data_IF_300455763680
#
_entry.id   IF_300455763680
#
_cell.length_a   1.000
_cell.length_b   1.000
_cell.length_c   1.000
_cell.angle_alpha   90.00
_cell.angle_beta   90.00
_cell.angle_gamma   90.00
#
_symmetry.space_group_name_H-M   'P 1'
#
loop_
_entity.id
_entity.type
_entity.pdbx_description
1 polymer ?
#
# COMPACT_ATOMS: atom_id res chain seq x y z
N UNK A 1 -0.99 -6.81 -16.61
CA UNK A 1 -2.14 -6.89 -15.61
C UNK A 1 -2.25 -5.40 -15.35
N UNK A 2 -3.47 -4.68 -14.65
CA UNK A 2 -3.77 -3.45 -14.52
C UNK A 2 -3.93 -3.48 -12.70
N UNK A 3 -3.65 -2.27 -12.55
CA UNK A 3 -4.01 -2.17 -10.70
C UNK A 3 -5.58 -1.99 -10.51
N UNK A 4 -6.18 -2.83 -9.59
CA UNK A 4 -7.52 -2.48 -9.72
C UNK A 4 -7.76 -3.29 -8.21
N UNK A 5 -8.73 -2.44 -7.11
CA UNK A 5 -9.02 -3.09 -6.20
C UNK A 5 -9.90 -4.48 -6.46
N UNK A 6 -9.42 -5.48 -5.22
CA UNK A 6 -9.79 -6.80 -5.23
C UNK A 6 -10.78 -7.19 -4.16
N UNK A 7 -10.45 -6.47 -2.95
CA UNK A 7 -10.92 -6.64 -1.76
C UNK A 7 -10.22 -7.66 -0.32
N UNK A 8 -10.34 -7.74 0.61
CA UNK A 8 -9.29 -7.60 2.01
C UNK A 8 -8.93 -9.26 1.72
N UNK A 9 -8.10 -9.05 2.90
CA UNK A 9 -7.29 -10.67 2.88
C UNK A 9 -8.14 -11.82 2.53
N UNK A 10 -7.86 -12.61 1.93
CA UNK A 10 -8.57 -13.68 1.79
C UNK A 10 -8.02 -15.24 3.40
N UNK A 11 -8.94 -15.42 3.30
CA UNK A 11 -8.77 -16.57 4.59
C UNK A 11 -8.96 -18.00 4.02
N UNK A 12 -8.40 -18.91 3.18
CA UNK A 12 -8.87 -19.58 2.53
C UNK A 12 -8.47 -21.51 3.55
N UNK A 13 -9.84 -22.36 3.39
CA UNK A 13 -9.53 -23.33 4.01
C UNK A 13 -10.51 -24.52 3.32
N UNK A 14 -10.80 -25.37 4.10
CA UNK A 14 -11.40 -26.75 3.45
C UNK A 14 -12.77 -26.69 3.50
N UNK A 15 -13.03 -25.14 4.19
CA UNK A 15 -15.11 -25.47 5.04
C UNK A 15 -14.96 -23.95 3.85
N UNK A 16 -14.12 -23.25 3.03
CA UNK A 16 -14.72 -22.12 2.06
C UNK A 16 -13.76 -21.00 2.24
N UNK A 17 -13.97 -20.06 1.38
CA UNK A 17 -13.19 -18.68 1.50
C UNK A 17 -13.78 -17.69 2.62
N UNK A 18 -13.21 -17.29 3.46
CA UNK A 18 -13.51 -15.66 3.99
C UNK A 18 -12.56 -14.78 3.77
N UNK A 19 -13.27 -13.55 4.59
CA UNK A 19 -12.24 -12.62 3.75
C UNK A 19 -12.03 -11.58 5.18
N UNK A 20 -10.98 -11.33 6.20
CA UNK A 20 -10.45 -10.65 7.25
C UNK A 20 -9.81 -8.57 6.66
N UNK A 21 -11.41 -8.57 7.38
CA UNK A 21 -11.74 -7.03 7.09
C UNK A 21 -10.90 -5.79 7.73
N UNK A 22 -9.61 -6.12 8.53
CA UNK A 22 -8.92 -5.81 9.29
C UNK A 22 -7.52 -6.03 8.40
N UNK A 23 -7.79 -6.26 7.15
CA UNK A 23 -6.56 -6.48 6.01
C UNK A 23 -7.12 -5.80 4.80
N UNK A 24 -7.60 -4.71 4.68
CA UNK A 24 -7.88 -4.14 3.24
C UNK A 24 -6.42 -4.09 2.18
N UNK A 25 -7.26 -4.39 1.32
CA UNK A 25 -6.17 -3.99 -0.17
C UNK A 25 -5.60 -2.76 -0.07
N UNK A 26 -4.58 -2.76 -0.58
CA UNK A 26 -3.44 -1.58 -0.76
C UNK A 26 -4.23 -0.40 -1.68
N UNK A 27 -4.56 -1.42 -2.46
CA UNK A 27 -5.38 -0.47 -3.92
C UNK A 27 -6.00 1.08 -3.56
N UNK A 28 -6.31 0.90 -2.03
CA UNK A 28 -7.63 2.02 -1.64
C UNK A 28 -6.93 2.93 -1.30
N UNK A 29 -5.37 2.93 -0.84
CA UNK A 29 -4.58 4.07 -0.15
C UNK A 29 -3.28 4.90 -1.68
N UNK A 30 -3.84 3.81 -2.98
CA UNK A 30 -2.82 4.76 -4.10
C UNK A 30 -3.15 5.60 -4.18
N UNK A 31 -4.10 6.18 -4.76
CA UNK A 31 -4.63 7.67 -4.89
C UNK A 31 -4.16 8.33 -3.90
N UNK A 32 -4.25 8.31 -2.40
CA UNK A 32 -4.03 9.53 -1.61
C UNK A 32 -2.48 9.65 -1.35
N UNK A 33 -1.83 8.50 -1.50
CA UNK A 33 -0.01 8.37 -1.97
C UNK A 33 0.09 9.11 -3.03
N UNK A 34 -0.27 8.43 -4.19
CA UNK A 34 0.10 9.45 -5.45
C UNK A 34 -0.21 10.86 -5.15
N UNK A 35 -1.46 11.56 -4.66
CA UNK A 35 -1.42 12.84 -3.99
C UNK A 35 -0.60 13.36 -3.63
N UNK A 36 0.00 13.15 -2.61
CA UNK A 36 0.99 13.37 -1.57
C UNK A 36 2.16 13.46 -2.29
N UNK A 37 2.32 12.59 -3.33
CA UNK A 37 3.99 13.36 -4.07
C UNK A 37 3.51 14.42 -4.94
N UNK A 38 2.35 14.58 -5.84
CA UNK A 38 1.81 15.37 -6.50
C UNK A 38 2.26 16.81 -5.77
N UNK A 39 1.42 16.79 -4.70
CA UNK A 39 1.46 17.31 -3.59
C UNK A 39 2.82 18.67 -2.81
N UNK A 40 3.88 17.23 -2.80
CA UNK A 40 5.03 17.56 -2.32
C UNK A 40 6.66 17.82 -3.37
N UNK A 41 5.96 17.22 -5.11
CA UNK A 41 7.27 17.29 -5.49
C UNK A 41 7.30 18.26 -6.60
N UNK A 42 8.04 19.44 -6.30
CA UNK A 42 7.91 20.58 -6.37
C UNK A 42 9.36 21.66 -5.80
N UNK A 43 9.63 23.00 -6.31
CA UNK A 43 10.92 23.42 -5.38
C UNK A 43 10.25 24.05 -3.97
N UNK A 44 10.72 24.05 -3.16
CA UNK A 44 10.81 24.53 -1.58
C UNK A 44 12.21 25.54 -1.43
N UNK A 45 11.54 26.77 -0.57
CA UNK A 45 12.03 27.57 -0.33
C UNK A 45 12.17 27.35 1.19
N UNK A 46 13.12 28.16 2.15
CA UNK A 46 13.27 28.32 3.40
C UNK A 46 12.21 29.24 3.83
N UNK A 47 11.71 28.77 4.96
CA UNK A 47 10.54 29.61 5.87
C UNK A 47 9.29 29.69 5.59
N UNK A 48 9.03 28.89 4.12
CA UNK A 48 7.78 29.36 3.68
C UNK A 48 6.79 27.93 3.73
N UNK A 49 5.33 27.82 4.51
CA UNK A 49 4.58 27.19 4.42
C UNK A 49 3.67 26.97 2.68
N UNK A 50 3.50 25.57 2.66
CA UNK A 50 3.05 25.61 1.17
C UNK A 50 1.84 24.52 1.73
N UNK A 51 0.68 25.15 1.04
CA UNK A 51 -0.83 24.59 1.39
C UNK A 51 -1.34 23.81 0.08
N UNK A 52 -1.36 23.01 -0.15
CA UNK A 52 -1.74 22.04 -1.44
C UNK A 52 -3.27 21.81 -1.53
N UNK A 53 -3.75 22.18 -2.19
CA UNK A 53 -5.51 21.94 -2.02
C UNK A 53 -5.82 21.07 -3.05
N UNK A 54 -6.02 19.84 -2.13
CA UNK A 54 -7.04 19.00 -2.73
C UNK A 54 -7.72 19.01 -3.06
N UNK A 55 -8.71 19.94 -3.19
CA UNK A 55 -9.82 19.89 -4.17
C UNK A 55 -9.38 19.30 -5.84
N UNK A 56 -8.69 18.96 -5.73
CA UNK A 56 -8.69 17.74 -7.56
C UNK A 56 -9.33 16.69 -7.54
N UNK A 57 -9.77 16.47 -8.19
CA UNK A 57 -10.62 15.28 -8.41
C UNK A 57 -9.59 13.99 -8.13
N UNK A 58 -10.38 12.53 -7.43
CA UNK A 58 -9.77 11.59 -7.02
C UNK A 58 -9.32 11.22 -9.11
N UNK A 59 -8.03 11.05 -8.59
CA UNK A 59 -7.34 10.35 -10.11
C UNK A 59 -8.65 9.03 -10.60
N UNK A 60 -8.07 9.24 -12.18
CA UNK A 60 -8.84 7.80 -12.71
C UNK A 60 -7.75 6.71 -12.87
N UNK A 61 -8.58 5.40 -12.80
CA UNK A 61 -7.54 4.21 -12.59
C UNK A 61 -6.45 4.20 -13.80
N UNK A 62 -6.59 4.75 -15.32
CA UNK A 62 -5.66 5.30 -15.99
C UNK A 62 -4.36 6.39 -15.62
N UNK A 63 -5.08 6.84 -14.91
CA UNK A 63 -4.23 8.40 -14.74
C UNK A 63 -3.37 7.96 -13.27
N UNK A 64 -4.31 6.97 -13.03
CA UNK A 64 -3.40 6.49 -11.17
C UNK A 64 -1.89 5.88 -11.32
N UNK A 65 -2.51 4.51 -12.67
CA UNK A 65 -1.91 3.88 -13.49
C UNK A 65 -0.28 4.60 -14.05
N UNK A 66 -0.62 5.39 -14.39
CA UNK A 66 0.35 6.14 -15.20
C UNK A 66 1.54 7.28 -14.18
N UNK A 67 0.80 7.94 -13.29
CA UNK A 67 1.44 8.19 -12.36
C UNK A 67 2.66 7.01 -11.25
N UNK A 68 1.90 6.12 -10.65
CA UNK A 68 2.41 5.15 -10.20
C UNK A 68 3.81 4.56 -11.27
N UNK A 69 3.78 4.44 -12.61
CA UNK A 69 4.54 4.23 -13.53
C UNK A 69 5.62 5.23 -13.72
N UNK A 70 5.31 6.33 -13.53
CA UNK A 70 6.43 7.58 -12.93
C UNK A 70 7.12 7.35 -11.61
N UNK A 71 6.26 7.14 -10.62
CA UNK A 71 7.28 6.95 -9.84
C UNK A 71 8.15 5.54 -9.57
N UNK A 72 7.54 4.33 -9.85
CA UNK A 72 7.89 3.31 -9.75
C UNK A 72 8.95 2.80 -11.07
N UNK A 73 10.12 2.91 -11.15
CA UNK A 73 10.77 3.17 -12.21
C UNK A 73 11.12 1.47 -12.75
N UNK A 74 10.99 0.42 -11.69
CA UNK A 74 10.92 -0.94 -12.05
C UNK A 74 9.13 -1.37 -11.98
N UNK A 75 8.65 -0.52 -12.05
CA UNK A 75 6.93 -1.14 -11.98
C UNK A 75 6.64 -2.52 -12.78
N UNK A 76 7.52 -2.69 -13.92
CA UNK A 76 7.04 -3.86 -14.83
C UNK A 76 7.84 -5.56 -14.24
N UNK A 77 9.05 -4.83 -13.30
CA UNK A 77 9.47 -5.95 -13.05
C UNK A 77 9.14 -6.28 -11.44
N UNK A 78 8.48 -5.49 -10.73
CA UNK A 78 8.12 -5.44 -9.94
C UNK A 78 6.88 -6.56 -9.69
N UNK A 79 5.73 -6.06 -10.58
CA UNK A 79 5.07 -7.33 -11.00
C UNK A 79 5.41 -8.65 -11.53
N UNK A 80 5.91 -8.83 -12.61
CA UNK A 80 6.35 -9.94 -12.50
C UNK A 80 6.80 -11.08 -11.69
N UNK A 81 8.04 -10.16 -10.88
CA UNK A 81 8.44 -10.53 -9.63
C UNK A 81 7.55 -11.47 -8.40
N UNK A 82 6.30 -10.09 -8.51
CA UNK A 82 4.96 -10.67 -7.45
C UNK A 82 4.63 -11.55 -8.02
N UNK A 83 3.96 -11.86 -9.70
CA UNK A 83 3.36 -12.93 -9.89
C UNK A 83 4.40 -14.04 -9.93
N UNK A 84 5.53 -14.34 -9.75
CA UNK A 84 6.47 -15.19 -10.08
C UNK A 84 6.19 -15.75 -8.37
N UNK A 85 5.99 -14.93 -7.50
CA UNK A 85 6.25 -15.56 -5.85
C UNK A 85 5.21 -15.79 -5.73
N UNK A 86 4.02 -15.77 -5.87
CA UNK A 86 2.80 -16.42 -5.78
C UNK A 86 2.58 -17.24 -6.70
N UNK A 87 3.10 -17.76 -7.85
CA UNK A 87 2.51 -19.02 -8.41
C UNK A 87 3.54 -19.90 -7.47
N UNK A 88 4.72 -19.68 -7.13
CA UNK A 88 5.51 -20.59 -5.50
C UNK A 88 4.67 -20.76 -4.52
N UNK A 89 4.10 -19.68 -4.20
CA UNK A 89 3.14 -19.73 -2.91
C UNK A 89 2.23 -20.62 -3.01
N UNK A 90 1.41 -20.44 -3.97
CA UNK A 90 0.50 -21.08 -4.24
C UNK A 90 0.67 -22.90 -4.77
N UNK A 91 1.49 -23.29 -5.87
CA UNK A 91 1.96 -24.50 -5.75
C UNK A 91 2.90 -25.05 -4.35
N UNK A 92 3.16 -24.38 -3.20
CA UNK A 92 3.57 -25.01 -2.02
C UNK A 92 2.21 -24.80 -1.33
N UNK A 93 1.12 -24.20 -1.29
CA UNK A 93 -0.23 -24.74 -0.72
C UNK A 93 -1.07 -25.88 -1.23
N UNK A 94 -1.67 -25.97 -2.35
CA UNK A 94 -1.26 -26.76 -3.28
C UNK A 94 -0.96 -28.47 -3.00
N UNK A 95 0.01 -28.04 -2.57
CA UNK A 95 1.04 -29.32 -2.00
C UNK A 95 0.68 -29.97 -0.95
N UNK A 96 0.98 -28.40 0.21
CA UNK A 96 0.27 -28.91 1.76
C UNK A 96 -1.24 -29.47 1.67
N UNK A 97 -1.76 -28.75 0.93
CA UNK A 97 -3.06 -29.25 0.81
C UNK A 97 -3.53 -30.90 0.51
N UNK A 98 -2.75 -31.61 -0.51
CA UNK A 98 -2.68 -32.95 -1.02
C UNK A 98 -2.17 -33.92 0.15
N UNK A 99 -1.03 -33.42 0.71
CA UNK A 99 -0.27 -34.20 1.69
C UNK A 99 -1.00 -34.32 3.14
N UNK A 100 -2.34 -33.36 3.33
CA UNK A 100 -2.37 -32.93 4.33
C UNK A 100 -3.65 -34.63 5.46
N UNK A 101 -2.57 -34.98 6.14
CA UNK A 101 -3.32 -36.18 6.58
C UNK A 101 -4.50 -36.15 7.47
N UNK A 102 -4.63 -34.96 8.11
CA UNK A 102 -5.80 -34.49 8.95
C UNK A 102 -7.13 -34.25 8.13
N UNK A 103 -7.34 -34.26 7.13
CA UNK A 103 -8.39 -33.99 5.95
C UNK A 103 -8.63 -34.78 5.52
N UNK A 104 -10.02 -35.20 5.39
CA UNK A 104 -10.56 -36.65 4.09
C UNK A 104 -10.44 -36.05 2.65
N UNK A 105 -10.72 -37.02 1.82
CA UNK A 105 -10.50 -36.97 0.69
C UNK A 105 -11.17 -35.89 -0.04
N UNK A 106 -11.71 -35.47 0.51
CA UNK A 106 -13.39 -34.29 -0.19
C UNK A 106 -13.23 -32.90 0.57
N UNK A 107 -12.61 -32.94 1.82
CA UNK A 107 -11.70 -31.77 2.34
C UNK A 107 -10.92 -31.41 1.66
N UNK A 108 -9.61 -32.34 1.18
CA UNK A 108 -8.62 -31.38 0.72
C UNK A 108 -9.02 -31.37 -0.94
N UNK A 109 -9.74 -31.78 -1.69
CA UNK A 109 -10.19 -31.78 -3.20
C UNK A 109 -11.10 -30.46 -2.74
N UNK A 110 -11.77 -29.74 -1.58
CA UNK A 110 -12.04 -28.41 -1.78
C UNK A 110 -11.71 -27.50 -0.91
N UNK A 111 -10.34 -27.63 -0.36
CA UNK A 111 -8.92 -26.76 -0.18
C UNK A 111 -8.21 -26.70 -1.41
N UNK A 112 -8.40 -27.67 -2.14
CA UNK A 112 -7.42 -27.37 -3.53
C UNK A 112 -8.29 -26.23 -4.65
N UNK A 113 -9.02 -26.75 -4.57
CA UNK A 113 -10.25 -25.89 -5.24
C UNK A 113 -10.00 -24.48 -4.77
N UNK A 114 -10.26 -24.16 -3.71
CA UNK A 114 -10.55 -22.94 -3.06
C UNK A 114 -9.06 -22.08 -2.82
N UNK A 115 -8.12 -22.71 -2.67
CA UNK A 115 -6.94 -22.32 -3.42
C UNK A 115 -6.61 -21.60 -4.64
N UNK A 116 -7.11 -22.75 -6.01
CA UNK A 116 -7.03 -22.20 -7.49
C UNK A 116 -7.78 -21.85 -7.74
N UNK A 117 -9.39 -21.66 -6.89
CA UNK A 117 -10.23 -20.10 -7.53
C UNK A 117 -9.85 -18.82 -6.91
N UNK A 118 -8.76 -18.49 -6.02
CA UNK A 118 -8.15 -17.74 -5.29
C UNK A 118 -7.02 -17.37 -5.53
N UNK A 119 -6.43 -17.67 -6.99
CA UNK A 119 -5.15 -17.71 -7.55
C UNK A 119 -4.61 -16.02 -7.83
N UNK A 120 -5.96 -15.65 -8.84
CA UNK A 120 -5.59 -14.11 -9.48
C UNK A 120 -6.37 -13.08 -8.63
N UNK A 121 -6.77 -13.94 -7.73
CA UNK A 121 -6.66 -12.64 -6.49
C UNK A 121 -5.63 -12.08 -5.85
N UNK A 122 -5.14 -13.92 -5.55
CA UNK A 122 -3.76 -13.36 -4.73
C UNK A 122 -2.49 -12.58 -5.11
N UNK A 123 -2.45 -13.10 -6.71
CA UNK A 123 -1.26 -12.25 -7.64
C UNK A 123 -1.87 -10.93 -7.38
N UNK A 124 -3.46 -10.16 -7.69
CA UNK A 124 -3.50 -8.71 -7.60
C UNK A 124 -3.03 -8.59 -6.61
N UNK A 125 -3.50 -8.80 -4.77
CA UNK A 125 -3.43 -8.28 -3.86
C UNK A 125 -2.20 -8.30 -3.96
N UNK A 126 -1.16 -8.74 -4.13
CA UNK A 126 0.56 -8.75 -3.59
C UNK A 126 0.85 -7.67 -5.00
N UNK A 127 0.59 -7.57 -6.24
CA UNK A 127 0.87 -6.67 -6.71
C UNK A 127 0.62 -5.39 -6.14
N UNK A 128 -0.71 -5.14 -5.41
CA UNK A 128 -1.19 -3.71 -5.08
C UNK A 128 -0.30 -3.43 -3.95
N UNK A 129 -0.04 -4.61 -2.87
CA UNK A 129 0.66 -4.28 -2.07
C UNK A 129 2.16 -4.01 -2.44
N UNK A 130 2.43 -4.65 -3.40
CA UNK A 130 4.47 -4.38 -3.47
C UNK A 130 4.36 -2.72 -4.37
N UNK A 131 3.05 -2.35 -5.24
CA UNK A 131 2.93 -1.02 -5.64
C UNK A 131 3.01 0.17 -5.07
N UNK A 132 1.53 -0.44 -3.70
CA UNK A 132 1.59 0.44 -3.06
C UNK A 132 2.62 0.99 -1.91
N UNK A 133 4.11 -0.36 -1.82
CA UNK A 133 4.89 0.31 -0.89
C UNK A 133 6.32 0.84 -1.71
N UNK A 134 6.23 0.76 -3.11
CA UNK A 134 7.10 1.48 -3.95
C UNK A 134 7.08 3.00 -4.33
N UNK A 135 4.99 3.46 -4.03
CA UNK A 135 5.04 4.72 -3.69
C UNK A 135 5.13 5.57 -2.76
N UNK A 136 5.09 4.67 -1.53
CA UNK A 136 5.48 5.28 -0.29
C UNK A 136 7.10 5.28 -0.10
N UNK A 137 7.75 4.61 -0.87
CA UNK A 137 9.59 4.78 -0.13
C UNK A 137 9.65 5.88 -1.45
N UNK A 138 9.03 6.30 -2.66
CA UNK A 138 8.87 7.49 -3.46
C UNK A 138 8.74 8.60 -2.84
N UNK A 139 7.79 8.61 -1.56
CA UNK A 139 7.40 9.92 -0.85
C UNK A 139 8.25 10.03 0.18
N UNK A 140 8.85 9.08 0.94
CA UNK A 140 9.58 8.61 1.65
C UNK A 140 10.85 9.78 1.21
N UNK A 141 11.34 9.18 -0.17
CA UNK A 141 12.67 9.49 -1.00
C UNK A 141 12.41 11.31 -1.26
N UNK A 142 11.55 11.76 -1.02
CA UNK A 142 11.19 13.10 -1.28
C UNK A 142 11.10 14.02 0.05
N UNK A 143 9.99 13.81 1.06
CA UNK A 143 10.31 14.00 2.27
C UNK A 143 11.74 14.39 2.65
N UNK A 144 12.97 13.33 2.37
CA UNK A 144 13.61 13.49 2.89
C UNK A 144 15.06 14.52 2.03
N UNK A 145 14.20 14.44 0.39
CA UNK A 145 15.91 15.38 -0.84
C UNK A 145 14.80 16.61 -0.06
N UNK A 146 14.12 17.09 0.22
CA UNK A 146 13.62 18.56 -0.10
C UNK A 146 13.55 18.78 1.68
N UNK A 147 14.13 18.21 3.01
CA UNK A 147 14.36 18.05 4.07
C UNK A 147 13.04 19.23 4.62
N UNK A 148 11.38 18.41 4.56
CA UNK A 148 10.63 18.96 5.01
C UNK A 148 10.37 18.68 6.16
N UNK A 149 10.20 20.00 7.34
CA UNK A 149 9.86 19.36 8.38
C UNK A 149 8.38 18.36 8.96
N UNK A 150 7.48 18.88 8.37
CA UNK A 150 6.01 18.12 8.66
C UNK A 150 4.92 18.23 7.63
N UNK A 151 4.07 17.24 7.41
CA UNK A 151 2.91 17.10 6.47
C UNK A 151 1.95 17.08 7.10
N UNK A 152 0.63 18.66 7.37
CA UNK A 152 -0.30 17.99 7.98
C UNK A 152 -1.53 17.47 6.48
N UNK A 153 -1.92 16.53 7.18
CA UNK A 153 -3.19 16.28 6.18
C UNK A 153 -4.91 16.15 6.87
N UNK A 154 -5.89 16.14 6.22
CA UNK A 154 -7.44 15.73 6.91
C UNK A 154 -7.37 14.56 7.75
N UNK A 155 -7.85 14.43 8.99
CA UNK A 155 -8.09 13.38 9.29
C UNK A 155 -8.88 12.16 9.02
N UNK A 156 -8.59 11.86 8.04
CA UNK A 156 -9.47 10.62 7.58
C UNK A 156 -8.05 9.19 7.72
N UNK A 157 -9.24 8.12 7.44
CA UNK A 157 -8.44 6.91 8.27
C UNK A 157 -7.33 6.63 6.96
N UNK A 158 -7.58 6.93 5.74
CA UNK A 158 -6.84 7.20 4.27
C UNK A 158 -5.81 7.60 4.70
N UNK A 159 -5.66 9.20 5.02
CA UNK A 159 -4.31 9.76 5.17
C UNK A 159 -3.74 9.11 6.66
N UNK A 160 -4.35 8.91 8.00
CA UNK A 160 -3.68 8.45 8.79
C UNK A 160 -2.64 7.33 8.13
N UNK A 161 -3.13 6.29 7.26
CA UNK A 161 -2.39 5.41 7.13
C UNK A 161 -1.22 5.25 6.46
N UNK A 162 -1.37 6.37 5.46
CA UNK A 162 -0.57 6.54 4.24
C UNK A 162 0.64 7.29 4.82
N UNK A 163 0.50 8.57 5.94
CA UNK A 163 1.34 8.70 6.24
C UNK A 163 2.08 8.14 7.73
N UNK A 164 1.46 6.92 8.06
CA UNK A 164 1.47 5.70 9.24
C UNK A 164 3.02 4.92 8.31
N UNK A 165 2.76 4.95 7.24
CA UNK A 165 3.10 4.17 6.55
C UNK A 165 4.96 4.64 5.58
N UNK A 166 4.49 5.66 5.73
CA UNK A 166 5.60 7.13 5.47
C UNK A 166 6.94 7.09 6.42
N UNK A 167 6.10 7.24 7.84
CA UNK A 167 6.80 7.14 9.54
C UNK A 167 7.62 5.61 8.63
N UNK A 168 7.14 4.46 9.04
CA UNK A 168 7.54 3.13 8.69
C UNK A 168 8.76 3.23 7.63
N UNK A 169 8.38 3.46 6.46
CA UNK A 169 9.56 3.70 5.78
C UNK A 169 10.83 4.32 6.12
N UNK A 170 10.82 5.96 6.48
CA UNK A 170 11.65 6.24 7.08
C UNK A 170 12.42 5.63 8.53
N UNK A 171 11.63 4.64 8.99
CA UNK A 171 12.03 4.53 10.26
C UNK A 171 13.32 3.27 9.76
N UNK A 172 12.67 2.64 8.77
CA UNK A 172 13.65 1.37 8.40
C UNK A 172 14.95 1.81 7.79
N UNK A 173 14.83 3.36 6.99
CA UNK A 173 16.20 3.26 6.21
C UNK A 173 17.60 3.16 6.68
N UNK A 174 18.69 2.78 5.76
CA UNK A 174 19.85 3.12 6.41
C UNK A 174 20.05 3.99 7.29
N UNK A 175 19.41 5.19 7.95
CA UNK A 175 19.92 6.47 8.46
C UNK A 175 18.17 6.62 8.84
N UNK A 176 17.68 6.05 9.90
CA UNK A 176 16.64 6.21 10.14
C UNK A 176 16.28 7.58 10.44
N UNK A 177 14.77 8.37 10.05
CA UNK A 177 14.91 9.24 10.50
C UNK A 177 13.23 9.30 11.23
N UNK A 178 13.84 9.83 12.44
CA UNK A 178 12.65 10.20 13.63
C UNK A 178 11.47 11.05 13.33
N UNK A 179 10.34 10.45 13.19
CA UNK A 179 9.13 11.30 13.40
C UNK A 179 8.17 11.04 14.30
N UNK A 180 6.95 12.00 14.15
CA UNK A 180 5.93 11.48 15.28
C UNK A 180 4.61 12.11 14.35
N UNK A 181 3.77 11.21 14.67
CA UNK A 181 2.23 11.26 13.54
C UNK A 181 1.37 11.61 15.05
N UNK A 182 1.23 12.61 14.77
CA UNK A 182 -0.52 13.46 15.69
C UNK A 182 -1.62 13.54 15.10
N UNK A 183 -2.62 13.48 16.33
CA UNK A 183 -3.58 13.71 15.72
C UNK A 183 -4.11 15.60 16.30
N UNK A 184 -4.65 16.52 15.75
CA UNK A 184 -5.01 17.81 16.52
C UNK A 184 -6.05 18.24 15.61
N UNK A 185 -6.81 19.15 16.60
CA UNK A 185 -7.90 20.18 16.41
C UNK A 185 -7.73 21.45 16.20
N UNK A 186 -8.03 22.21 14.54
CA UNK A 186 -8.05 23.09 14.51
C UNK A 186 -9.02 23.68 13.53
N UNK A 187 -9.98 24.60 13.81
CA UNK A 187 -11.19 25.46 13.41
C UNK A 187 -12.53 24.40 13.59
N UNK A 188 -12.43 23.62 14.52
CA UNK A 188 -13.71 22.53 14.80
C UNK A 188 -13.10 21.21 13.22
N UNK A 189 -12.15 21.22 12.82
CA UNK A 189 -12.02 20.02 11.86
C UNK A 189 -10.54 19.21 12.70
N UNK A 190 -10.59 17.73 12.43
CA UNK A 190 -9.60 17.23 12.70
C UNK A 190 -8.46 17.44 11.63
N UNK A 191 -7.36 16.63 12.24
CA UNK A 191 -6.03 16.95 11.23
C UNK A 191 -5.25 16.22 12.04
N UNK A 192 -4.25 15.26 11.03
CA UNK A 192 -3.42 14.38 11.07
C UNK A 192 -1.92 15.24 10.99
N UNK A 193 -0.77 15.34 11.71
CA UNK A 193 0.49 15.91 11.20
C UNK A 193 1.37 14.69 11.63
N UNK A 194 2.29 14.27 10.31
CA UNK A 194 3.29 13.81 10.34
C UNK A 194 4.91 14.72 10.99
N UNK A 195 5.16 14.84 11.90
CA UNK A 195 6.38 15.52 11.99
C UNK A 195 7.61 14.69 11.65
N UNK A 196 8.78 15.73 11.34
CA UNK A 196 10.30 15.11 10.76
C UNK A 196 11.28 15.75 11.69
N UNK A 197 12.12 15.23 12.57
CA UNK A 197 13.12 15.38 13.31
C UNK A 197 14.24 14.97 12.22
N UNK A 198 14.63 16.27 12.07
CA UNK A 198 15.41 16.68 10.74
C UNK A 198 16.62 16.92 11.78
N UNK A 199 18.03 16.03 12.45
CA UNK A 199 18.99 16.17 13.02
C UNK A 199 20.34 17.25 12.32
#
# INVERSE_FOLDING_TARGET
MHIKYIGPKPLISHTGITFDRNKEDKFVYLNIAVQFIKAIDHEYYEDRKYIYNMSSPRLSNDQLEDEIKKCCKNYQQLVDHQEHCIEDEVHEELERARENLTLNSIEREVLENNIRIMHDYLIQRSINKAVYYCVIERLAELVKKDNLDYIVAPMFETFVHVLHSVEGVLAEQKFPIDTNLEIFEENSQLFVKLDIINH
#
